data_IF_847013355039
#
_entry.id   IF_847013355039
#
_cell.length_a   1.000
_cell.length_b   1.000
_cell.length_c   1.000
_cell.angle_alpha   90.00
_cell.angle_beta   90.00
_cell.angle_gamma   90.00
#
_symmetry.space_group_name_H-M   'P 1'
#
loop_
_entity.id
_entity.type
_entity.pdbx_description
1 polymer ?
#
# COMPACT_ATOMS: atom_id res chain seq x y z
N UNK A 1 -19.29 6.08 11.52
CA UNK A 1 -18.25 5.41 12.59
C UNK A 1 -18.72 3.90 12.70
N UNK A 2 -20.03 3.40 12.88
CA UNK A 2 -20.21 1.61 12.93
C UNK A 2 -19.78 1.44 11.57
N UNK A 3 -19.96 2.02 10.63
CA UNK A 3 -20.26 1.24 9.19
C UNK A 3 -18.78 0.53 8.83
N UNK A 4 -17.80 0.76 8.94
CA UNK A 4 -16.16 0.70 8.73
C UNK A 4 -16.17 -0.63 9.11
N UNK A 5 -16.22 -0.81 10.71
CA UNK A 5 -16.25 -2.08 11.18
C UNK A 5 -17.21 -3.31 11.09
N UNK A 6 -18.44 -3.05 10.35
CA UNK A 6 -19.03 -4.01 9.95
C UNK A 6 -18.41 -4.38 8.43
N UNK A 7 -17.85 -3.27 7.80
CA UNK A 7 -17.11 -3.95 5.94
C UNK A 7 -15.86 -4.86 6.70
N UNK A 8 -15.17 -4.68 7.99
CA UNK A 8 -14.45 -5.63 8.19
C UNK A 8 -14.85 -6.50 8.88
N UNK A 9 -16.64 -6.90 9.08
CA UNK A 9 -16.79 -8.28 9.67
C UNK A 9 -16.95 -9.09 8.16
N UNK A 10 -17.54 -8.50 7.31
CA UNK A 10 -17.79 -8.49 5.73
C UNK A 10 -16.95 -9.32 5.12
N UNK A 11 -15.64 -8.97 5.36
CA UNK A 11 -14.34 -9.68 4.75
C UNK A 11 -14.07 -10.96 4.92
N UNK A 12 -15.04 -11.58 6.09
CA UNK A 12 -13.78 -12.48 6.36
C UNK A 12 -14.62 -14.12 6.97
N UNK A 13 -16.20 -13.53 7.45
CA UNK A 13 -17.35 -14.29 7.98
C UNK A 13 -18.10 -15.74 7.06
N UNK A 14 -17.17 -16.64 7.20
CA UNK A 14 -18.39 -18.15 7.07
C UNK A 14 -18.47 -18.10 8.47
N UNK A 15 -19.87 -19.00 8.45
CA UNK A 15 -20.93 -19.07 9.70
C UNK A 15 -20.42 -19.66 11.54
N UNK A 16 -18.98 -20.14 11.30
CA UNK A 16 -17.98 -20.68 12.13
C UNK A 16 -17.83 -19.94 13.19
N UNK A 17 -18.07 -18.58 13.24
CA UNK A 17 -16.90 -17.44 13.89
C UNK A 17 -17.89 -16.36 15.17
N UNK A 18 -18.78 -17.03 15.49
CA UNK A 18 -20.46 -15.93 16.21
C UNK A 18 -19.59 -16.01 17.90
N UNK A 19 -18.58 -16.75 18.00
CA UNK A 19 -18.20 -17.30 19.74
C UNK A 19 -17.04 -16.97 19.48
N UNK A 20 -15.89 -16.41 18.76
CA UNK A 20 -14.78 -15.61 18.82
C UNK A 20 -14.76 -14.14 19.47
N UNK A 21 -16.29 -13.53 18.89
CA UNK A 21 -16.49 -12.10 18.83
C UNK A 21 -16.70 -11.85 20.09
N UNK A 22 -17.33 -12.27 21.45
CA UNK A 22 -17.34 -12.23 22.90
C UNK A 22 -15.51 -12.10 23.59
N UNK A 23 -14.85 -12.98 22.81
CA UNK A 23 -13.27 -13.09 23.41
C UNK A 23 -12.44 -11.38 22.84
N UNK A 24 -13.28 -10.72 21.82
CA UNK A 24 -12.07 -9.43 21.51
C UNK A 24 -12.69 -8.44 22.05
N UNK A 25 -13.86 -8.44 22.95
CA UNK A 25 -13.98 -7.17 23.88
C UNK A 25 -13.51 -7.46 24.77
N UNK A 26 -13.27 -8.36 25.40
CA UNK A 26 -12.26 -8.91 27.05
C UNK A 26 -11.24 -8.63 26.76
N UNK A 27 -10.72 -9.01 25.70
CA UNK A 27 -8.93 -8.64 25.92
C UNK A 27 -8.47 -7.51 25.23
N UNK A 28 -9.33 -6.48 24.36
CA UNK A 28 -9.23 -4.66 23.96
C UNK A 28 -9.13 -4.25 25.74
N UNK A 29 -10.01 -4.81 26.77
CA UNK A 29 -10.10 -3.64 27.86
C UNK A 29 -9.27 -3.90 28.86
N UNK A 30 -8.46 -5.35 29.09
CA UNK A 30 -7.39 -5.70 29.37
C UNK A 30 -6.26 -5.13 29.22
N UNK A 31 -5.90 -4.82 28.01
CA UNK A 31 -4.00 -4.36 27.36
C UNK A 31 -4.18 -3.14 27.38
N UNK A 32 -5.29 -2.17 27.45
CA UNK A 32 -5.28 -0.67 27.30
C UNK A 32 -4.38 -0.02 28.16
N UNK A 33 -4.03 -0.34 29.31
CA UNK A 33 -2.84 0.60 30.33
C UNK A 33 -1.41 0.01 30.00
N UNK A 34 -1.09 -0.98 29.50
CA UNK A 34 -0.35 -1.60 28.73
C UNK A 34 0.71 -0.86 27.67
N UNK A 35 0.07 -0.79 26.66
CA UNK A 35 0.37 0.16 25.15
C UNK A 35 0.92 1.10 25.51
N UNK A 36 0.42 1.99 26.29
CA UNK A 36 0.96 3.69 26.54
C UNK A 36 2.05 3.71 27.02
N UNK A 37 3.04 3.04 28.08
CA UNK A 37 4.28 3.07 28.19
C UNK A 37 5.37 2.14 26.52
N UNK A 38 5.55 3.12 25.32
CA UNK A 38 6.04 3.06 24.76
C UNK A 38 7.61 4.76 24.57
N UNK A 39 8.19 4.29 25.08
CA UNK A 39 10.07 4.84 25.32
C UNK A 39 9.35 6.37 24.75
N UNK A 40 9.77 7.27 25.36
CA UNK A 40 10.01 8.70 24.25
C UNK A 40 11.42 8.74 23.80
N UNK A 41 11.24 8.55 22.46
CA UNK A 41 12.34 8.92 21.72
C UNK A 41 12.60 10.48 21.35
N UNK A 42 13.52 10.77 21.36
CA UNK A 42 13.89 12.57 21.64
C UNK A 42 13.20 12.71 20.30
N UNK A 43 12.17 13.75 20.31
CA UNK A 43 11.91 13.69 18.74
C UNK A 43 12.34 14.36 17.83
N UNK A 44 14.36 14.84 18.81
CA UNK A 44 14.87 15.74 17.63
C UNK A 44 15.68 14.86 16.96
N UNK A 45 15.84 13.16 17.51
CA UNK A 45 16.96 12.32 17.44
C UNK A 45 16.03 11.48 15.98
N UNK A 46 14.65 11.47 16.39
CA UNK A 46 13.51 11.11 15.21
C UNK A 46 13.60 12.12 13.92
N UNK A 47 13.59 12.89 13.84
CA UNK A 47 13.51 13.86 12.97
C UNK A 47 15.22 14.02 12.01
N UNK A 48 15.89 13.94 12.85
CA UNK A 48 17.26 13.30 12.26
C UNK A 48 17.60 12.09 11.32
N UNK A 49 17.33 10.93 11.61
CA UNK A 49 17.08 9.69 10.94
C UNK A 49 16.27 9.54 9.79
N UNK A 50 15.18 10.68 10.51
CA UNK A 50 14.54 10.92 8.92
C UNK A 50 15.07 11.69 7.76
N UNK A 51 15.83 12.41 8.08
CA UNK A 51 15.97 13.85 7.37
C UNK A 51 17.29 12.75 6.62
N UNK A 52 18.05 12.25 7.48
CA UNK A 52 19.47 11.31 6.79
C UNK A 52 18.79 9.91 5.92
N UNK A 53 17.73 9.79 6.13
CA UNK A 53 16.68 8.79 5.09
C UNK A 53 16.86 9.21 3.61
N UNK A 54 16.18 10.36 3.85
CA UNK A 54 15.57 11.45 2.76
C UNK A 54 16.68 11.76 1.66
N UNK A 55 17.52 12.37 2.71
CA UNK A 55 18.87 13.48 2.15
C UNK A 55 19.64 11.82 1.72
N UNK A 56 19.75 10.90 2.29
CA UNK A 56 20.77 9.99 1.59
C UNK A 56 19.55 8.89 0.66
N UNK A 57 18.51 8.91 0.29
CA UNK A 57 17.78 8.13 -0.66
C UNK A 57 18.19 8.41 -2.18
N UNK A 58 18.24 7.95 -3.06
CA UNK A 58 18.41 8.14 -4.64
C UNK A 58 17.18 8.67 -4.80
N UNK A 59 17.30 10.20 -6.16
CA UNK A 59 16.61 10.95 -6.82
C UNK A 59 15.08 9.77 -7.38
N UNK A 60 13.54 10.22 -6.78
CA UNK A 60 12.37 9.43 -7.08
C UNK A 60 11.83 10.12 -8.71
N UNK A 61 12.16 9.12 -9.19
CA UNK A 61 12.15 9.29 -11.06
C UNK A 61 10.90 10.08 -11.68
N UNK A 62 10.79 11.19 -12.23
CA UNK A 62 9.59 11.75 -12.58
C UNK A 62 8.46 12.52 -11.28
N UNK A 63 9.31 12.48 -9.77
CA UNK A 63 8.41 13.34 -8.93
C UNK A 63 8.11 14.58 -9.27
N UNK A 64 7.93 15.39 -9.91
CA UNK A 64 7.21 16.22 -10.60
C UNK A 64 6.07 16.27 -10.65
N UNK A 65 6.36 14.88 -12.28
CA UNK A 65 4.96 14.30 -12.73
C UNK A 65 4.06 13.87 -12.16
N UNK A 66 4.48 13.28 -10.90
CA UNK A 66 3.99 12.18 -9.78
C UNK A 66 3.42 13.06 -9.04
N UNK A 67 3.21 14.20 -8.91
CA UNK A 67 3.25 15.58 -7.65
C UNK A 67 1.82 16.30 -8.74
N UNK A 68 2.21 16.24 -9.89
CA UNK A 68 1.44 17.14 -11.13
C UNK A 68 0.37 16.62 -10.97
N UNK A 69 0.55 14.93 -11.49
CA UNK A 69 -0.84 13.90 -11.40
C UNK A 69 -1.70 13.98 -10.08
N UNK A 70 -0.93 13.98 -8.85
CA UNK A 70 -1.76 13.31 -7.38
C UNK A 70 -2.80 15.05 -7.44
N UNK A 71 -2.43 15.89 -7.51
CA UNK A 71 -3.06 17.22 -7.48
C UNK A 71 -3.65 17.25 -8.28
N UNK A 72 -3.73 16.71 -9.89
CA UNK A 72 -5.25 16.74 -11.03
C UNK A 72 -5.71 16.03 -10.28
N UNK A 73 -5.42 14.41 -9.79
CA UNK A 73 -6.04 13.25 -9.72
C UNK A 73 -7.39 13.72 -8.17
N UNK A 74 -6.78 14.68 -7.55
CA UNK A 74 -7.05 15.19 -5.83
C UNK A 74 -8.39 15.96 -6.10
N UNK A 75 -7.62 17.07 -7.19
CA UNK A 75 -8.75 18.39 -7.25
C UNK A 75 -9.72 17.87 -8.59
N UNK A 76 -9.67 16.61 -9.26
CA UNK A 76 -10.66 16.28 -10.61
C UNK A 76 -11.79 16.12 -9.82
N UNK A 77 -12.92 16.86 -10.32
CA UNK A 77 -14.25 17.06 -10.09
C UNK A 77 -15.13 15.87 -11.47
N UNK A 78 -15.49 15.26 -11.21
CA UNK A 78 -16.32 14.39 -12.19
C UNK A 78 -17.58 14.74 -12.82
N UNK A 79 -17.50 14.38 -13.68
CA UNK A 79 -18.72 15.49 -14.66
C UNK A 79 -20.37 14.95 -13.95
N UNK A 80 -20.20 13.27 -13.79
CA UNK A 80 -21.37 13.02 -13.16
C UNK A 80 -22.13 13.60 -12.04
N UNK A 81 -21.93 14.85 -11.53
CA UNK A 81 -22.51 15.73 -10.93
C UNK A 81 -22.36 15.92 -9.25
N UNK A 82 -22.50 14.51 -8.39
CA UNK A 82 -22.73 14.53 -7.31
C UNK A 82 -21.21 14.88 -6.35
N UNK A 83 -21.48 16.22 -6.12
CA UNK A 83 -20.32 17.25 -5.17
C UNK A 83 -20.81 16.58 -3.99
N UNK A 84 -20.40 15.31 -3.28
CA UNK A 84 -20.09 15.50 -2.04
C UNK A 84 -18.81 14.99 -1.80
N UNK A 85 -17.89 15.71 -1.33
CA UNK A 85 -17.08 16.15 -0.48
C UNK A 85 -15.85 15.18 -0.51
N UNK A 86 -15.71 14.10 -2.02
CA UNK A 86 -14.89 13.08 -2.35
C UNK A 86 -13.93 12.64 -1.17
N UNK A 87 -14.52 11.78 -0.23
CA UNK A 87 -13.07 11.35 0.60
C UNK A 87 -11.92 10.22 -0.55
N UNK A 88 -10.53 10.76 -0.05
CA UNK A 88 -9.97 10.25 -0.58
C UNK A 88 -8.69 9.29 0.04
N UNK A 89 -8.76 7.70 -0.18
CA UNK A 89 -8.22 6.65 0.38
C UNK A 89 -6.80 6.71 -0.12
N UNK A 90 -5.21 6.73 0.19
CA UNK A 90 -4.43 6.36 -0.28
C UNK A 90 -4.01 4.48 0.34
N UNK A 91 -4.44 3.75 -0.46
CA UNK A 91 -4.38 2.13 -0.21
C UNK A 91 -2.81 1.97 -0.83
N UNK A 92 -2.02 1.55 0.27
CA UNK A 92 -0.69 1.25 -0.01
C UNK A 92 -0.42 -0.89 -0.38
N UNK A 93 0.15 -1.30 -1.46
CA UNK A 93 0.16 -2.57 -1.86
C UNK A 93 1.38 -3.58 -2.24
N UNK A 94 1.82 -4.57 -1.81
CA UNK A 94 2.34 -4.73 -2.22
C UNK A 94 3.68 -5.16 -1.34
N UNK A 95 4.97 -5.86 -1.78
CA UNK A 95 6.24 -5.37 -1.36
C UNK A 95 6.87 -4.79 -1.76
N UNK A 96 7.78 -4.36 -0.54
CA UNK A 96 9.28 -2.97 -0.62
C UNK A 96 10.80 -4.10 -0.87
N UNK A 97 11.27 -3.81 -2.26
CA UNK A 97 12.29 -4.32 -1.61
C UNK A 97 14.02 -3.07 -1.48
N UNK A 98 14.83 -3.93 -0.84
CA UNK A 98 16.05 -2.95 -0.67
C UNK A 98 16.93 -3.44 -1.75
N UNK A 99 17.42 -2.78 -2.05
CA UNK A 99 18.86 -2.77 -3.06
C UNK A 99 19.71 -3.00 -1.63
N UNK A 100 20.96 -3.99 -2.66
CA UNK A 100 22.47 -4.04 -1.37
C UNK A 100 23.08 -3.39 -2.31
N UNK A 101 23.43 -3.15 -3.66
CA UNK A 101 24.27 -2.39 -4.11
C UNK A 101 23.18 -1.01 -5.39
N UNK A 102 24.07 0.17 -5.39
CA UNK A 102 23.34 1.30 -6.35
C UNK A 102 22.87 0.86 -7.76
N UNK A 103 24.12 0.18 -8.28
CA UNK A 103 23.21 -0.81 -9.73
C UNK A 103 22.56 -2.28 -9.09
N UNK A 104 21.74 -2.35 -8.68
CA UNK A 104 21.31 -3.52 -8.03
C UNK A 104 21.05 -4.79 -8.65
N UNK A 105 22.13 -5.99 -8.38
CA UNK A 105 21.59 -7.46 -8.96
C UNK A 105 21.32 -7.96 -8.05
N UNK A 106 21.40 -7.48 -6.70
CA UNK A 106 20.56 -8.52 -5.57
C UNK A 106 20.05 -7.51 -4.56
N UNK A 107 18.65 -7.53 -4.29
CA UNK A 107 17.52 -7.27 -3.05
C UNK A 107 17.42 -8.13 -2.20
N UNK A 108 17.10 -7.62 -0.75
CA UNK A 108 15.95 -7.93 0.00
C UNK A 108 14.44 -8.02 -0.48
N UNK A 109 13.64 -8.88 -0.81
CA UNK A 109 12.74 -8.23 -0.73
C UNK A 109 10.99 -8.71 0.52
N UNK A 110 10.31 -7.72 0.99
CA UNK A 110 9.19 -8.12 2.09
C UNK A 110 7.89 -8.41 0.94
N UNK A 111 8.13 -10.10 1.12
CA UNK A 111 6.86 -10.53 0.25
C UNK A 111 5.67 -10.00 0.63
N UNK A 112 5.03 -9.84 -0.27
CA UNK A 112 3.47 -9.71 -0.39
C UNK A 112 2.64 -9.61 -2.06
N UNK A 113 1.99 -10.51 -1.87
CA UNK A 113 1.32 -10.96 -3.42
C UNK A 113 0.02 -9.63 -3.86
N UNK A 114 -0.17 -8.79 -3.08
CA UNK A 114 -0.67 -7.48 -3.03
C UNK A 114 -2.19 -7.47 -3.38
N UNK A 115 -3.13 -8.85 -3.29
CA UNK A 115 -4.22 -8.87 -3.41
C UNK A 115 -5.20 -7.90 -2.50
N UNK A 116 -4.58 -8.11 -1.09
CA UNK A 116 -5.32 -7.33 0.23
C UNK A 116 -5.73 -5.96 -0.65
N UNK A 117 -4.40 -5.28 -0.93
CA UNK A 117 -4.61 -3.95 -1.32
C UNK A 117 -5.47 -3.76 -2.73
N UNK A 118 -5.25 -4.65 -3.57
CA UNK A 118 -5.99 -4.45 -5.03
C UNK A 118 -7.39 -5.04 -4.83
N UNK A 119 -7.77 -6.18 -3.76
CA UNK A 119 -9.54 -6.14 -3.19
C UNK A 119 -9.69 -4.66 -2.53
N UNK A 120 -8.76 -4.27 -1.08
CA UNK A 120 -9.77 -3.38 -0.59
C UNK A 120 -9.86 -2.04 -1.65
N UNK A 121 -8.98 -1.91 -3.01
CA UNK A 121 -9.30 -0.71 -3.53
C UNK A 121 -10.41 -0.90 -4.28
N UNK A 122 -10.89 -2.06 -4.68
CA UNK A 122 -12.29 -1.92 -5.60
C UNK A 122 -13.24 -1.80 -4.43
N UNK A 123 -13.27 -2.13 -3.07
CA UNK A 123 -14.16 -2.21 -2.34
C UNK A 123 -14.34 -0.62 -1.61
N UNK A 124 -13.41 0.15 -1.57
CA UNK A 124 -13.05 2.20 -1.61
C UNK A 124 -13.76 2.44 -3.21
N UNK A 125 -13.58 2.02 -4.12
CA UNK A 125 -14.20 2.55 -5.28
C UNK A 125 -15.67 2.44 -5.35
N UNK A 126 -16.39 1.20 -4.63
CA UNK A 126 -17.31 0.88 -5.21
C UNK A 126 -18.22 1.55 -4.06
N UNK A 127 -17.60 1.89 -2.51
CA UNK A 127 -18.09 2.74 -1.72
C UNK A 127 -17.99 4.32 -1.69
N UNK A 128 -17.56 4.92 -2.97
CA UNK A 128 -17.66 6.00 -3.41
C UNK A 128 -16.34 7.06 -3.28
N UNK A 129 -15.02 6.25 -2.79
CA UNK A 129 -13.92 6.76 -2.83
C UNK A 129 -13.27 7.32 -3.64
N UNK A 130 -12.37 8.16 -3.45
CA UNK A 130 -11.30 8.55 -5.27
C UNK A 130 -10.14 7.42 -3.98
N UNK A 131 -9.51 6.82 -5.07
CA UNK A 131 -8.49 5.74 -4.74
C UNK A 131 -7.01 6.27 -5.34
N UNK A 132 -6.48 6.43 -4.44
CA UNK A 132 -4.93 6.14 -5.06
C UNK A 132 -3.94 4.89 -3.93
N UNK A 133 -3.93 4.09 -5.82
CA UNK A 133 -3.18 3.05 -5.63
C UNK A 133 -1.52 2.99 -5.61
N UNK A 134 -1.10 2.83 -4.30
CA UNK A 134 0.62 3.13 -4.38
C UNK A 134 0.61 1.26 -4.40
N UNK A 135 1.25 0.62 -5.18
CA UNK A 135 1.18 -0.57 -5.60
C UNK A 135 2.87 -1.27 -6.21
N UNK A 136 3.56 -1.94 -5.42
CA UNK A 136 4.57 -2.91 -6.00
C UNK A 136 4.51 -3.26 -7.44
N UNK A 137 5.13 -3.04 -8.37
CA UNK A 137 5.26 -3.10 -10.05
C UNK A 137 5.42 -5.10 -9.64
N UNK A 138 4.39 -5.48 -10.80
CA UNK A 138 4.53 -7.28 -10.75
C UNK A 138 3.79 -7.72 -9.61
N UNK A 139 2.78 -7.14 -8.88
CA UNK A 139 1.70 -7.46 -7.82
C UNK A 139 0.28 -7.59 -7.76
N UNK A 140 -0.16 -8.01 -7.39
CA UNK A 140 -1.66 -8.31 -8.18
C UNK A 140 -2.69 -7.07 -7.87
N UNK A 141 -3.26 -6.61 -9.24
CA UNK A 141 -4.22 -5.46 -9.60
C UNK A 141 -5.55 -5.49 -9.31
N UNK A 142 -6.30 -3.91 -8.64
CA UNK A 142 -7.61 -4.41 -8.99
C UNK A 142 -8.42 -4.48 -10.41
N UNK A 143 -9.31 -5.69 -10.01
CA UNK A 143 -10.02 -5.85 -10.80
C UNK A 143 -9.13 -7.13 -11.60
N UNK A 144 -7.76 -7.34 -11.58
CA UNK A 144 -7.44 -8.65 -11.79
C UNK A 144 -7.20 -9.59 -10.93
N UNK A 145 -7.72 -9.49 -10.39
CA UNK A 145 -7.42 -10.57 -8.77
C UNK A 145 -8.56 -12.23 -9.57
N UNK A 146 -8.84 -11.94 -10.04
CA UNK A 146 -9.86 -13.40 -10.84
C UNK A 146 -9.11 -14.02 -11.86
N UNK A 147 -8.20 -13.23 -12.74
CA UNK A 147 -7.56 -13.49 -13.67
C UNK A 147 -6.59 -14.59 -13.50
N UNK A 148 -6.31 -15.51 -14.60
CA UNK A 148 -4.81 -16.04 -14.12
C UNK A 148 -3.62 -15.27 -13.97
N UNK A 149 -2.26 -16.46 -13.96
CA UNK A 149 -0.87 -16.20 -13.89
C UNK A 149 -0.18 -15.09 -15.00
N UNK A 150 -0.62 -15.89 -15.97
CA UNK A 150 -0.22 -15.39 -17.70
C UNK A 150 -2.28 -15.00 -18.23
N UNK A 151 -2.79 -13.59 -17.90
CA UNK A 151 -3.70 -13.72 -18.95
C UNK A 151 -3.69 -13.58 -20.21
N UNK A 152 -2.14 -13.05 -20.55
CA UNK A 152 -2.85 -13.03 -21.94
C UNK A 152 -2.89 -14.46 -23.22
N UNK A 153 -1.93 -15.22 -22.57
CA UNK A 153 -1.56 -16.41 -22.90
C UNK A 153 -2.97 -17.15 -22.74
N UNK A 154 -3.43 -17.43 -21.39
CA UNK A 154 -5.18 -18.00 -20.50
C UNK A 154 -5.91 -18.09 -21.09
N UNK A 155 -6.24 -16.51 -21.53
CA UNK A 155 -7.40 -15.63 -21.01
C UNK A 155 -7.82 -15.61 -23.03
N UNK A 156 -6.93 -15.06 -23.70
CA UNK A 156 -6.54 -15.07 -25.29
C UNK A 156 -6.67 -15.85 -25.91
N UNK A 157 -7.09 -16.16 -27.22
CA UNK A 157 -7.13 -17.30 -28.60
C UNK A 157 -7.15 -16.58 -29.86
N UNK A 158 -6.82 -17.15 -30.63
CA UNK A 158 -6.82 -16.58 -32.09
C UNK A 158 -8.40 -17.45 -32.63
N UNK A 159 -9.04 -15.85 -32.72
CA UNK A 159 -10.26 -16.02 -33.46
C UNK A 159 -10.37 -17.20 -35.02
N UNK A 160 -9.14 -16.23 -36.00
CA UNK A 160 -8.43 -15.99 -37.13
C UNK A 160 -7.22 -15.95 -37.25
N UNK A 161 -6.46 -16.07 -38.35
CA UNK A 161 -5.49 -15.23 -38.46
C UNK A 161 -4.86 -13.78 -38.39
N UNK A 162 -5.94 -12.99 -37.80
CA UNK A 162 -5.35 -11.70 -38.08
C UNK A 162 -6.75 -10.97 -36.34
N UNK A 163 -7.41 -11.91 -35.50
CA UNK A 163 -8.04 -11.41 -34.61
C UNK A 163 -7.73 -12.56 -33.56
N UNK A 164 -8.14 -11.90 -32.49
CA UNK A 164 -8.04 -12.69 -31.26
C UNK A 164 -9.63 -12.30 -30.68
N UNK A 165 -9.76 -13.40 -29.96
CA UNK A 165 -10.84 -13.35 -28.83
C UNK A 165 -10.36 -13.64 -27.49
N UNK A 166 -11.28 -13.35 -26.32
CA UNK A 166 -10.81 -13.83 -24.73
C UNK A 166 -11.97 -15.05 -24.80
N UNK A 167 -11.52 -16.23 -24.53
CA UNK A 167 -11.55 -17.50 -24.59
C UNK A 167 -12.70 -17.32 -23.64
N UNK A 168 -14.34 -18.45 -23.71
CA UNK A 168 -15.19 -18.40 -23.30
C UNK A 168 -14.92 -18.55 -22.02
N UNK A 169 -14.34 -19.59 -21.25
CA UNK A 169 -13.92 -19.74 -19.70
C UNK A 169 -13.67 -18.23 -19.22
N UNK A 170 -12.93 -17.53 -19.57
CA UNK A 170 -12.55 -16.08 -19.07
C UNK A 170 -13.19 -14.86 -19.11
N UNK A 171 -14.24 -15.30 -20.34
CA UNK A 171 -15.14 -13.73 -20.76
C UNK A 171 -15.61 -12.99 -20.04
N UNK A 172 -16.21 -13.26 -19.26
CA UNK A 172 -16.96 -12.72 -17.93
C UNK A 172 -15.64 -11.78 -16.87
N UNK A 173 -14.78 -12.48 -16.60
CA UNK A 173 -13.54 -12.14 -15.98
C UNK A 173 -12.94 -11.23 -16.47
N UNK A 174 -12.82 -11.28 -17.41
CA UNK A 174 -11.78 -10.21 -18.67
C UNK A 174 -12.78 -9.24 -18.92
N UNK A 175 -13.89 -9.01 -19.26
CA UNK A 175 -14.90 -8.09 -19.92
C UNK A 175 -15.19 -7.41 -17.99
N UNK A 176 -15.45 -8.27 -17.12
CA UNK A 176 -15.74 -7.55 -15.76
C UNK A 176 -14.48 -6.43 -15.43
N UNK A 177 -13.47 -6.73 -15.60
CA UNK A 177 -12.06 -6.45 -15.15
C UNK A 177 -11.80 -4.62 -16.41
N UNK A 178 -12.04 -5.00 -17.55
CA UNK A 178 -11.41 -4.28 -18.23
C UNK A 178 -12.94 -3.25 -17.92
N UNK A 179 -13.83 -2.88 -18.12
CA UNK A 179 -15.44 -2.29 -17.67
C UNK A 179 -14.85 -1.65 -16.69
N UNK A 180 -14.57 -2.28 -15.43
CA UNK A 180 -14.55 -1.73 -14.15
C UNK A 180 -13.72 -0.73 -13.93
N UNK A 181 -12.13 -1.36 -14.47
CA UNK A 181 -10.94 -0.83 -14.60
C UNK A 181 -11.18 0.67 -15.45
N UNK A 182 -11.85 0.75 -16.39
CA UNK A 182 -11.80 1.64 -17.64
C UNK A 182 -12.63 3.01 -16.52
N UNK A 183 -14.09 2.19 -16.55
CA UNK A 183 -14.73 3.35 -15.40
C UNK A 183 -14.23 3.92 -14.54
N UNK A 184 -13.48 3.07 -13.65
CA UNK A 184 -12.64 3.73 -12.32
C UNK A 184 -11.89 4.73 -12.95
N UNK A 185 -11.01 4.49 -13.75
CA UNK A 185 -10.35 5.78 -14.13
C UNK A 185 -10.89 7.11 -14.73
N UNK A 186 -11.52 6.15 -16.15
CA UNK A 186 -12.61 7.68 -16.34
C UNK A 186 -13.66 8.96 -15.18
N UNK A 187 -13.93 8.11 -14.91
CA UNK A 187 -14.46 8.60 -13.10
C UNK A 187 -13.63 9.38 -12.45
N UNK A 188 -12.42 9.34 -12.55
CA UNK A 188 -11.34 9.94 -11.82
C UNK A 188 -11.35 9.10 -10.31
N UNK A 189 -11.86 8.37 -10.06
CA UNK A 189 -11.86 7.23 -9.01
C UNK A 189 -10.79 6.75 -8.94
N UNK A 190 -9.79 6.25 -10.15
CA UNK A 190 -8.42 5.39 -9.57
C UNK A 190 -7.32 6.00 -9.91
N UNK A 191 -6.67 6.42 -9.05
CA UNK A 191 -5.03 6.94 -9.92
C UNK A 191 -3.94 5.69 -9.39
N UNK A 192 -3.10 4.98 -10.02
CA UNK A 192 -2.41 3.82 -10.07
C UNK A 192 -1.01 4.57 -9.63
N UNK A 193 0.14 4.33 -8.76
CA UNK A 193 1.25 4.87 -8.59
C UNK A 193 2.42 4.04 -8.36
N UNK A 194 2.99 3.13 -9.00
CA UNK A 194 4.12 2.06 -9.04
C UNK A 194 5.20 2.70 -8.09
N UNK A 195 5.53 1.76 -7.51
CA UNK A 195 6.78 1.46 -6.75
C UNK A 195 7.79 0.33 -6.54
N UNK A 196 9.11 0.41 -6.55
CA UNK A 196 9.75 -1.24 -6.31
C UNK A 196 10.45 -1.13 -4.91
N UNK A 197 11.27 -0.22 -4.72
CA UNK A 197 11.82 -0.55 -3.57
C UNK A 197 11.81 0.51 -2.15
N UNK A 198 12.31 0.20 -1.14
CA UNK A 198 11.65 1.46 0.21
C UNK A 198 11.90 2.53 0.02
N UNK A 199 12.76 2.91 -0.95
CA UNK A 199 13.87 4.44 -1.07
C UNK A 199 11.76 4.86 -2.10
N UNK A 200 11.48 4.58 -3.11
CA UNK A 200 10.55 5.14 -3.80
C UNK A 200 9.53 4.71 -2.98
N UNK A 201 8.90 3.82 -1.99
CA UNK A 201 7.55 4.16 -1.62
C UNK A 201 7.91 5.04 -0.55
N UNK A 202 8.88 5.11 0.33
CA UNK A 202 8.37 6.40 1.27
C UNK A 202 8.96 7.58 0.79
N UNK A 203 9.44 8.38 -0.36
CA UNK A 203 9.38 9.50 -1.07
C UNK A 203 7.60 9.36 -1.63
N UNK A 204 7.47 8.30 -2.59
CA UNK A 204 5.69 8.54 -2.75
C UNK A 204 4.97 8.45 -1.73
N UNK A 205 4.86 7.90 -0.61
CA UNK A 205 4.34 8.03 0.87
C UNK A 205 3.84 9.60 1.22
N UNK A 206 5.57 10.00 1.43
CA UNK A 206 5.47 11.16 1.65
C UNK A 206 4.78 12.68 0.87
N UNK A 207 5.57 12.23 -0.44
CA UNK A 207 4.48 12.86 -1.81
C UNK A 207 3.45 12.68 -1.72
N UNK A 208 2.59 11.94 -1.25
CA UNK A 208 0.74 11.76 -1.24
C UNK A 208 0.67 11.92 -0.03
N UNK A 209 0.91 11.76 1.26
CA UNK A 209 0.68 12.26 2.28
C UNK A 209 0.60 13.72 2.46
N UNK A 210 1.44 14.79 1.82
CA UNK A 210 2.00 15.92 1.77
C UNK A 210 0.52 16.81 0.63
N UNK A 211 0.51 16.13 -0.49
CA UNK A 211 -0.67 16.50 -0.95
C UNK A 211 -1.91 15.92 -0.75
N UNK A 212 -2.73 15.32 -0.20
CA UNK A 212 -3.25 14.92 1.19
C UNK A 212 -3.67 15.77 2.39
N UNK A 213 -3.23 16.47 2.84
CA UNK A 213 -3.00 17.38 4.06
C UNK A 213 -4.16 18.20 4.02
N UNK A 214 -4.60 19.01 2.94
CA UNK A 214 -5.73 19.88 3.02
C UNK A 214 -7.23 19.21 2.84
N UNK A 215 -7.02 17.73 2.60
CA UNK A 215 -8.26 17.06 2.86
C UNK A 215 -8.78 16.94 4.64
N UNK A 216 -7.62 16.86 5.14
CA UNK A 216 -8.35 16.84 6.81
C UNK A 216 -9.02 15.35 7.16
N UNK A 217 -9.97 15.66 7.31
CA UNK A 217 -10.59 14.13 8.07
C UNK A 217 -11.01 13.59 6.79
N UNK A 218 -11.24 13.74 5.49
CA UNK A 218 -11.67 13.15 4.17
C UNK A 218 -10.44 12.80 3.70
N UNK A 219 -9.45 12.47 4.30
CA UNK A 219 -8.13 11.85 4.32
C UNK A 219 -8.05 10.48 4.90
N UNK A 220 -7.68 9.41 3.81
CA UNK A 220 -7.62 8.26 4.39
C UNK A 220 -6.16 7.39 4.28
N UNK A 221 -5.47 6.96 4.83
CA UNK A 221 -4.16 6.36 4.70
C UNK A 221 -4.80 4.39 4.84
N UNK A 222 -4.75 3.85 4.23
CA UNK A 222 -5.14 2.03 4.40
C UNK A 222 -3.28 1.11 3.74
N UNK A 223 -2.88 0.80 4.76
CA UNK A 223 -1.14 0.91 4.73
C UNK A 223 -1.40 -0.50 4.74
N UNK A 224 -1.38 -1.13 4.12
CA UNK A 224 -1.73 -2.67 3.59
C UNK A 224 0.07 -3.42 2.76
N UNK A 225 1.07 -2.62 2.56
CA UNK A 225 1.96 -2.88 2.06
C UNK A 225 3.13 -3.40 3.36
N UNK A 226 4.00 -4.39 2.86
CA UNK A 226 5.09 -4.83 2.83
C UNK A 226 6.18 -4.28 3.15
N UNK A 227 6.07 -3.41 3.93
CA UNK A 227 7.11 -2.63 4.03
C UNK A 227 8.52 -3.26 4.84
N UNK A 228 9.71 -2.96 4.36
CA UNK A 228 10.84 -3.49 5.09
C UNK A 228 11.21 -2.73 6.30
N UNK A 229 11.45 -3.55 7.03
CA UNK A 229 11.80 -2.67 8.77
C UNK A 229 13.21 -2.61 8.58
N UNK A 230 14.22 -2.63 7.78
CA UNK A 230 15.59 -2.95 7.66
C UNK A 230 16.48 -2.49 6.49
N UNK A 231 17.39 -1.28 5.79
CA UNK A 231 17.55 -1.29 4.67
C UNK A 231 19.36 -0.95 4.34
N UNK A 232 19.66 -0.89 3.30
CA UNK A 232 21.47 -0.41 3.54
C UNK A 232 20.64 0.76 3.12
N UNK A 233 21.82 2.07 3.70
CA UNK A 233 21.56 3.74 3.13
C UNK A 233 22.54 3.79 1.90
N UNK A 234 21.58 4.66 0.96
CA UNK A 234 22.31 4.57 0.10
C UNK A 234 23.77 5.05 -0.50
N UNK A 235 24.06 6.05 -0.04
CA UNK A 235 25.21 6.83 -0.04
C UNK A 235 26.47 5.86 0.59
N UNK A 236 26.10 4.90 1.49
CA UNK A 236 26.95 3.55 1.75
C UNK A 236 26.73 2.38 0.91
N UNK A 237 25.79 2.22 -0.08
CA UNK A 237 25.63 1.22 -0.49
C UNK A 237 27.12 1.21 -1.93
N UNK A 238 27.46 -0.33 -1.91
CA UNK A 238 28.56 -0.14 -3.52
C UNK A 238 27.89 0.10 -4.91
N UNK A 239 28.67 0.79 -5.42
CA UNK A 239 27.75 0.72 -6.84
C UNK A 239 27.61 -0.51 -7.54
N UNK A 240 28.75 -1.24 -7.25
CA UNK A 240 28.05 -2.32 -8.37
C UNK A 240 28.44 -3.89 -7.79
N UNK A 241 27.80 -4.73 -8.43
CA UNK A 241 27.36 -6.30 -7.88
C UNK A 241 28.55 -6.62 -7.08
N UNK A 242 28.44 -7.00 -5.52
CA UNK A 242 29.18 -7.32 -4.39
C UNK A 242 30.24 -9.00 -5.40
N UNK A 243 31.25 -8.57 -5.32
CA UNK A 243 31.82 -9.98 -6.14
C UNK A 243 31.53 -11.01 -4.33
N UNK A 244 31.41 -12.30 -5.51
CA UNK A 244 31.28 -13.77 -4.56
C UNK A 244 32.75 -14.81 -4.33
N UNK A 245 33.80 -13.89 -4.60
CA UNK A 245 35.15 -14.67 -4.96
C UNK A 245 35.51 -14.49 -3.70
N UNK A 246 35.17 -13.20 -2.76
CA UNK A 246 35.89 -13.18 -1.15
C UNK A 246 35.66 -13.95 -0.17
N UNK A 247 34.79 -14.84 -0.19
CA UNK A 247 33.86 -15.55 0.84
C UNK A 247 32.94 -15.64 1.33
N UNK A 248 32.29 -15.53 2.98
CA UNK A 248 31.10 -15.32 3.15
C UNK A 248 30.50 -13.53 2.81
N UNK A 249 29.40 -13.59 2.70
CA UNK A 249 28.75 -12.05 2.65
C UNK A 249 28.45 -11.70 3.53
N UNK A 250 29.10 -10.60 4.76
CA UNK A 250 28.29 -10.16 5.99
C UNK A 250 27.78 -8.95 5.22
N UNK A 251 26.33 -8.51 6.06
CA UNK A 251 25.74 -7.21 5.81
C UNK A 251 25.33 -6.82 6.54
N UNK A 252 26.08 -5.48 6.67
CA UNK A 252 24.99 -4.42 7.68
C UNK A 252 23.64 -3.47 7.28
N UNK A 253 22.84 -3.98 7.82
CA UNK A 253 21.32 -3.35 8.01
C UNK A 253 21.36 -2.07 9.01
N UNK A 254 20.78 -1.16 8.42
CA UNK A 254 20.33 0.24 9.40
C UNK A 254 18.47 -0.06 9.57
N UNK A 255 17.97 0.53 10.54
CA UNK A 255 16.22 0.22 10.85
C UNK A 255 15.98 1.23 10.31
N UNK A 256 14.70 1.32 9.65
CA UNK A 256 14.06 2.02 8.48
C UNK A 256 13.03 3.05 9.70
N UNK A 257 14.05 4.32 9.44
CA UNK A 257 12.88 5.16 10.78
C UNK A 257 11.29 4.96 10.75
N UNK A 258 10.77 5.09 11.75
CA UNK A 258 9.11 4.93 12.06
C UNK A 258 8.83 6.30 11.45
N UNK A 259 8.61 6.17 9.89
CA UNK A 259 7.52 6.89 8.88
C UNK A 259 6.01 6.96 9.71
N UNK A 260 5.43 5.85 10.51
CA UNK A 260 4.20 6.01 10.27
C UNK A 260 4.14 6.87 11.41
N UNK A 261 4.62 7.23 12.52
CA UNK A 261 4.56 8.28 13.32
C UNK A 261 4.54 10.17 12.52
N UNK A 262 5.43 10.19 11.92
CA UNK A 262 5.49 11.52 11.30
C UNK A 262 4.37 11.75 10.36
N UNK A 263 3.58 10.41 9.30
CA UNK A 263 2.51 10.50 8.69
C UNK A 263 1.55 11.30 9.71
N UNK A 264 1.33 10.49 11.06
CA UNK A 264 0.40 11.01 11.87
C UNK A 264 0.29 12.38 12.42
N UNK A 265 1.43 12.54 12.65
CA UNK A 265 1.63 13.82 13.51
C UNK A 265 1.97 14.86 12.68
N UNK A 266 2.85 14.64 11.34
CA UNK A 266 3.33 16.05 10.49
C UNK A 266 2.77 16.32 9.48
N UNK A 267 2.87 15.05 8.61
CA UNK A 267 2.80 14.74 7.00
C UNK A 267 0.84 15.18 6.99
N UNK A 268 0.14 14.42 7.77
CA UNK A 268 -1.24 14.49 7.26
C UNK A 268 -2.21 14.46 8.98
N UNK A 269 -1.51 15.27 9.74
CA UNK A 269 -2.58 14.66 10.89
C UNK A 269 -3.74 14.75 11.38
N UNK A 270 -4.43 14.98 10.57
CA UNK A 270 -5.71 15.28 10.24
C UNK A 270 -6.70 13.72 9.51
N UNK A 271 -5.54 13.05 9.00
CA UNK A 271 -6.23 12.06 7.95
C UNK A 271 -6.28 10.63 8.82
N UNK A 272 -7.80 9.90 8.17
CA UNK A 272 -7.46 8.28 9.00
C UNK A 272 -6.64 7.62 8.60
N UNK A 273 -6.01 7.32 9.66
CA UNK A 273 -4.66 5.64 9.07
C UNK A 273 -5.13 4.02 9.91
N UNK A 274 -5.09 3.59 8.90
CA UNK A 274 -5.30 2.24 9.20
C UNK A 274 -3.73 1.30 8.95
N UNK A 275 -3.55 0.59 9.61
CA UNK A 275 -1.93 -0.26 9.76
C UNK A 275 -2.05 -1.52 9.88
N UNK A 276 -1.69 -2.30 9.27
CA UNK A 276 -1.48 -3.56 9.15
C UNK A 276 -0.32 -4.51 10.17
N UNK A 277 -0.43 -4.99 10.49
CA UNK A 277 0.99 -5.57 10.71
C UNK A 277 0.98 -7.09 10.87
N UNK A 278 1.81 -8.35 10.33
CA UNK A 278 1.70 -9.99 9.86
C UNK A 278 2.46 -10.31 11.38
N UNK A 279 1.86 -11.30 11.59
CA UNK A 279 2.74 -11.81 12.75
C UNK A 279 2.75 -13.50 12.65
N UNK A 280 3.78 -14.18 12.13
CA UNK A 280 3.74 -15.50 12.11
C UNK A 280 3.53 -16.09 13.20
N UNK A 281 2.60 -16.95 13.53
CA UNK A 281 2.98 -17.72 15.22
C UNK A 281 1.56 -18.98 14.29
N UNK A 282 1.60 -19.92 14.92
CA UNK A 282 1.13 -21.25 14.47
C UNK A 282 -0.45 -21.17 14.18
N UNK A 283 -0.43 -21.90 12.88
CA UNK A 283 -2.28 -21.71 12.56
C UNK A 283 -2.98 -20.49 12.05
N UNK A 284 -2.98 -19.63 11.92
CA UNK A 284 -3.55 -18.31 11.84
C UNK A 284 -2.59 -16.75 11.46
N UNK A 285 -2.41 -16.40 10.09
CA UNK A 285 -1.95 -15.29 9.70
C UNK A 285 -3.24 -14.02 10.08
N UNK A 286 -3.36 -13.84 11.57
CA UNK A 286 -3.94 -12.94 12.16
C UNK A 286 -3.61 -11.33 11.67
N UNK A 287 -4.40 -10.52 11.05
CA UNK A 287 -3.61 -9.26 10.12
C UNK A 287 -4.81 -8.13 11.35
N UNK A 288 -3.87 -7.89 12.14
CA UNK A 288 -4.51 -6.52 12.91
C UNK A 288 -4.57 -5.41 12.08
N UNK A 289 -5.84 -4.74 11.91
CA UNK A 289 -6.02 -3.56 12.22
C UNK A 289 -5.20 -2.80 13.40
N UNK A 290 -3.87 -2.14 13.97
CA UNK A 290 -3.16 -1.78 14.80
C UNK A 290 -3.77 -0.36 15.38
N UNK A 291 -3.86 -0.04 14.78
CA UNK A 291 -4.89 1.52 15.49
C UNK A 291 -5.68 2.12 14.17
N UNK A 292 -6.68 2.95 14.61
CA UNK A 292 -7.80 3.31 14.47
C UNK A 292 -7.61 4.62 14.96
N UNK A 293 -6.99 6.06 14.88
CA UNK A 293 -7.16 7.29 15.80
C UNK A 293 -7.80 8.04 14.66
N UNK A 294 -8.79 8.69 14.95
CA UNK A 294 -9.82 10.13 14.67
C UNK A 294 -9.45 10.62 15.83
N UNK A 295 -8.78 12.04 15.24
CA UNK A 295 -9.10 13.18 16.28
C UNK A 295 -10.15 13.44 15.97
#
# INVERSE_FOLDING_TARGET
RSWVILLFIHIYLSPVFTHCILAFYFSFLQFFPFFLRGIEMDSAALHEEIDSFFESAPPLKDSAKITDKLNQFIQFDSPSGEFRGRRVVCVTSGGTTVPLEQRCVRYIDNFSSGNRGAASTEYFIKAGYKVIFLYRRGTCQPYCRSLPEDPLLECFELADDFNFQVRQSHSEAVKGAIRDHHAAVADGLLLKLPFATIFEYLQMLKIIASSMRTLGPHAMFYLAAAVSDFYVPWKSMVEHKIQSASGPLDMRLMQVPKMLSVLRTEWTPKAFCISFKVRHSGALALLFALEARTY
#
